data_IF_719357145614
#
_entry.id   IF_719357145614
#
_cell.length_a   1.000
_cell.length_b   1.000
_cell.length_c   1.000
_cell.angle_alpha   90.00
_cell.angle_beta   90.00
_cell.angle_gamma   90.00
#
_symmetry.space_group_name_H-M   'P 1'
#
loop_
_entity.id
_entity.type
_entity.pdbx_description
1 polymer ?
#
# COMPACT_ATOMS: atom_id res chain seq x y z
N UNK A 1 11.67 -30.15 -23.84
CA UNK A 1 12.34 -28.93 -24.84
C UNK A 1 12.76 -27.94 -24.38
N UNK A 2 13.17 -27.17 -23.14
CA UNK A 2 12.92 -25.78 -22.87
C UNK A 2 13.47 -24.73 -24.04
N UNK A 3 12.14 -23.97 -24.21
CA UNK A 3 12.16 -22.58 -25.06
C UNK A 3 12.52 -21.72 -23.95
N UNK A 4 13.60 -21.49 -23.85
CA UNK A 4 14.01 -19.60 -23.20
C UNK A 4 13.58 -18.63 -23.98
N UNK A 5 12.75 -17.87 -23.44
CA UNK A 5 12.52 -16.52 -23.90
C UNK A 5 13.83 -16.04 -23.44
N UNK A 6 14.63 -15.62 -24.42
CA UNK A 6 15.61 -15.03 -24.41
C UNK A 6 14.90 -13.01 -24.27
N UNK A 7 14.92 -12.47 -23.22
CA UNK A 7 14.93 -11.28 -23.38
C UNK A 7 16.23 -10.18 -23.72
N UNK A 8 16.05 -8.94 -24.75
CA UNK A 8 16.96 -8.30 -25.22
C UNK A 8 17.71 -7.42 -23.97
N UNK A 9 18.83 -7.65 -23.50
CA UNK A 9 19.53 -6.81 -22.19
C UNK A 9 19.53 -5.49 -23.01
N UNK A 10 18.61 -4.40 -22.78
CA UNK A 10 19.25 -3.01 -23.14
C UNK A 10 20.57 -2.76 -21.74
N UNK A 11 21.68 -2.59 -22.42
CA UNK A 11 22.70 -1.81 -21.43
C UNK A 11 22.41 -0.43 -21.36
N UNK A 12 22.63 -0.20 -20.13
CA UNK A 12 22.67 0.67 -19.32
C UNK A 12 24.05 1.83 -19.70
N UNK A 13 24.15 2.76 -20.38
CA UNK A 13 25.00 3.90 -20.94
C UNK A 13 23.85 5.40 -20.10
N UNK A 14 24.77 6.42 -19.21
CA UNK A 14 24.50 7.32 -18.73
C UNK A 14 24.13 8.29 -19.91
N UNK A 15 22.97 9.27 -19.58
CA UNK A 15 22.59 10.47 -20.21
C UNK A 15 21.40 10.60 -21.03
N UNK A 16 20.63 12.01 -20.65
CA UNK A 16 19.55 12.35 -20.99
C UNK A 16 18.32 12.00 -21.37
N UNK A 17 16.99 12.49 -21.36
CA UNK A 17 15.68 11.82 -21.13
C UNK A 17 15.47 11.67 -23.20
N UNK A 18 16.24 10.43 -23.44
CA UNK A 18 16.13 10.43 -25.20
C UNK A 18 15.64 9.11 -25.57
N UNK A 19 14.14 9.30 -25.39
CA UNK A 19 12.86 8.47 -26.31
C UNK A 19 13.22 6.59 -26.24
N UNK A 20 12.86 6.66 -24.48
CA UNK A 20 12.42 5.42 -24.43
C UNK A 20 11.36 4.60 -25.30
N UNK A 21 12.41 3.64 -26.54
CA UNK A 21 11.59 2.99 -27.09
C UNK A 21 11.12 1.90 -26.95
N UNK A 22 9.87 0.85 -26.66
CA UNK A 22 9.52 -0.34 -26.48
C UNK A 22 8.38 -0.95 -27.65
N UNK A 23 9.08 -1.96 -28.04
CA UNK A 23 7.89 -2.62 -28.74
C UNK A 23 6.70 -3.40 -28.20
N UNK A 24 5.33 -3.31 -28.40
CA UNK A 24 4.61 -4.31 -27.84
C UNK A 24 3.87 -5.15 -28.56
N UNK A 25 3.39 -6.65 -28.15
CA UNK A 25 2.42 -7.37 -29.04
C UNK A 25 1.35 -7.08 -28.54
N UNK A 26 0.10 -6.72 -28.56
CA UNK A 26 -1.06 -6.51 -28.12
C UNK A 26 -1.98 -7.72 -28.71
N UNK A 27 -2.65 -8.48 -27.67
CA UNK A 27 -3.48 -9.76 -27.94
C UNK A 27 -4.96 -9.43 -27.75
N UNK A 28 -5.60 -9.68 -29.08
CA UNK A 28 -7.30 -9.58 -29.33
C UNK A 28 -8.02 -11.25 -29.46
N UNK A 29 -8.97 -10.97 -28.58
CA UNK A 29 -9.81 -11.89 -28.31
C UNK A 29 -9.72 -13.16 -29.10
N UNK A 30 -9.10 -14.22 -28.89
CA UNK A 30 -8.36 -15.28 -29.23
C UNK A 30 -8.56 -15.96 -31.01
N UNK A 31 -8.44 -14.81 -31.78
CA UNK A 31 -8.64 -14.56 -33.73
C UNK A 31 -7.55 -13.76 -33.82
N UNK A 32 -6.11 -14.49 -33.55
CA UNK A 32 -5.30 -14.66 -34.37
C UNK A 32 -4.14 -12.91 -34.03
N UNK A 33 -2.58 -12.34 -34.39
CA UNK A 33 -2.37 -11.88 -34.16
C UNK A 33 -2.83 -10.52 -34.99
N UNK A 34 -2.34 -9.40 -34.41
CA UNK A 34 -2.57 -8.09 -34.46
C UNK A 34 -0.82 -7.38 -34.06
N UNK A 35 0.74 -7.18 -34.75
CA UNK A 35 1.15 -6.85 -33.91
C UNK A 35 1.07 -5.20 -34.51
N UNK A 36 0.89 -4.17 -32.91
CA UNK A 36 0.90 -2.84 -33.78
C UNK A 36 1.88 -2.20 -33.26
N UNK A 37 3.16 -1.89 -33.41
CA UNK A 37 3.76 -0.86 -32.86
C UNK A 37 3.17 0.49 -32.27
N UNK A 38 3.53 0.53 -31.16
CA UNK A 38 3.00 2.04 -30.35
C UNK A 38 4.30 2.63 -29.92
N UNK A 39 4.40 3.87 -30.35
CA UNK A 39 5.33 5.31 -29.80
C UNK A 39 4.86 5.68 -28.58
N UNK A 40 5.66 5.25 -27.35
CA UNK A 40 5.23 5.88 -25.95
C UNK A 40 6.40 7.14 -25.16
N UNK A 41 6.54 8.13 -25.70
CA UNK A 41 7.07 9.13 -25.15
C UNK A 41 6.87 9.27 -23.48
N UNK A 42 7.74 8.26 -22.71
CA UNK A 42 8.18 8.44 -21.39
C UNK A 42 8.99 9.35 -20.77
N UNK A 43 8.52 9.94 -19.90
CA UNK A 43 9.76 10.78 -18.93
C UNK A 43 9.57 9.81 -17.74
N UNK A 44 10.97 9.15 -17.40
CA UNK A 44 11.38 9.10 -16.57
C UNK A 44 10.62 8.00 -15.38
N UNK A 45 10.76 6.86 -15.00
CA UNK A 45 10.63 5.67 -13.86
C UNK A 45 9.26 5.21 -13.36
N UNK A 46 8.35 5.45 -14.00
CA UNK A 46 7.16 4.29 -14.13
C UNK A 46 7.90 2.91 -14.18
N UNK A 47 7.47 2.82 -13.59
CA UNK A 47 6.94 0.91 -13.71
C UNK A 47 5.70 0.55 -14.81
N UNK A 48 6.37 0.09 -16.19
CA UNK A 48 5.61 -0.25 -17.24
C UNK A 48 5.59 -1.83 -17.41
N UNK A 49 4.49 -1.83 -16.59
CA UNK A 49 3.95 -3.43 -16.13
C UNK A 49 2.42 -4.12 -16.80
N UNK A 50 1.94 -2.30 -16.52
CA UNK A 50 0.57 -2.67 -17.32
C UNK A 50 -0.08 -1.17 -18.00
N UNK A 51 0.02 -1.60 -19.10
CA UNK A 51 -0.41 -0.73 -20.19
C UNK A 51 -0.76 -1.27 -21.63
N UNK A 52 -1.70 -2.29 -21.73
CA UNK A 52 -2.21 -3.07 -23.15
C UNK A 52 -3.61 -2.75 -22.46
N UNK A 53 -4.65 -2.95 -21.82
CA UNK A 53 -5.40 -2.79 -22.38
C UNK A 53 -6.82 -1.81 -22.30
N UNK A 54 -6.37 -0.52 -21.37
CA UNK A 54 -7.24 0.67 -21.47
C UNK A 54 -6.90 1.29 -22.63
N UNK A 55 -5.45 1.31 -22.87
CA UNK A 55 -4.77 1.96 -24.01
C UNK A 55 -5.00 1.22 -25.36
N UNK A 56 -5.22 -0.08 -25.96
CA UNK A 56 -6.00 -1.02 -26.76
C UNK A 56 -7.57 -0.63 -27.20
N UNK A 57 -8.60 -0.01 -26.23
CA UNK A 57 -10.33 0.34 -26.35
C UNK A 57 -9.66 2.06 -26.76
N UNK A 58 -8.59 2.87 -26.12
CA UNK A 58 -8.85 4.22 -26.67
C UNK A 58 -8.20 4.27 -28.18
N UNK A 59 -7.16 3.23 -28.30
CA UNK A 59 -6.78 3.07 -29.63
C UNK A 59 -7.80 3.32 -31.03
N UNK A 60 -8.57 2.17 -30.45
CA UNK A 60 -9.66 1.14 -31.47
C UNK A 60 -10.87 2.40 -31.59
N UNK A 61 -10.79 3.21 -30.61
CA UNK A 61 -12.20 4.40 -30.71
C UNK A 61 -11.74 5.56 -31.59
N UNK A 62 -10.43 5.68 -31.59
CA UNK A 62 -9.73 7.07 -31.88
C UNK A 62 -8.77 7.03 -33.17
N UNK A 63 -9.35 6.92 -34.56
CA UNK A 63 -7.93 6.62 -35.87
C UNK A 63 -7.79 8.42 -35.89
N UNK A 64 -8.68 9.73 -35.64
CA UNK A 64 -8.22 10.75 -36.05
C UNK A 64 -8.21 11.93 -35.18
N UNK A 65 -8.31 11.54 -33.51
CA UNK A 65 -8.09 12.92 -32.78
C UNK A 65 -7.35 12.72 -31.81
N UNK A 66 -6.13 13.38 -31.56
CA UNK A 66 -5.45 13.58 -30.73
C UNK A 66 -5.85 14.22 -29.52
N UNK A 67 -7.43 13.98 -28.28
CA UNK A 67 -8.12 14.47 -27.50
C UNK A 67 -7.73 13.35 -26.59
N UNK A 68 -7.76 13.88 -25.12
CA UNK A 68 -7.68 13.22 -23.96
C UNK A 68 -8.48 12.00 -24.25
N UNK A 69 -7.40 10.68 -23.38
CA UNK A 69 -8.36 9.33 -23.17
C UNK A 69 -9.44 9.39 -22.46
N UNK A 70 -10.50 9.05 -23.66
CA UNK A 70 -11.35 8.77 -23.32
C UNK A 70 -11.63 7.05 -22.98
N UNK A 71 -11.26 6.74 -21.32
CA UNK A 71 -11.79 5.61 -21.09
C UNK A 71 -12.95 5.58 -21.06
N UNK A 72 -13.79 4.37 -21.67
CA UNK A 72 -15.22 3.84 -22.18
C UNK A 72 -15.82 4.15 -21.17
N UNK A 73 -17.40 5.22 -21.01
CA UNK A 73 -18.23 5.43 -19.62
C UNK A 73 -18.89 3.73 -19.15
N UNK A 74 -18.21 2.92 -19.40
CA UNK A 74 -18.97 1.43 -19.68
C UNK A 74 -19.03 0.66 -18.25
N UNK A 75 -19.08 1.83 -16.91
CA UNK A 75 -18.76 1.22 -15.69
C UNK A 75 -19.86 0.43 -15.24
N UNK A 76 -21.10 0.37 -15.40
CA UNK A 76 -22.17 -0.62 -15.52
C UNK A 76 -22.01 -2.08 -15.92
N UNK A 77 -21.08 -2.15 -17.22
CA UNK A 77 -20.85 -3.79 -17.83
C UNK A 77 -19.51 -4.25 -17.71
N UNK A 78 -18.65 -3.81 -16.75
CA UNK A 78 -17.76 -4.78 -16.54
C UNK A 78 -17.60 -5.79 -15.70
N UNK A 79 -18.86 -6.03 -14.79
CA UNK A 79 -18.97 -7.25 -13.87
C UNK A 79 -19.79 -8.09 -15.35
N UNK A 80 -20.64 -8.07 -16.44
CA UNK A 80 -20.93 -8.95 -17.34
C UNK A 80 -20.31 -8.81 -18.59
N UNK A 81 -19.03 -8.28 -18.84
CA UNK A 81 -18.57 -8.52 -20.09
C UNK A 81 -17.03 -8.62 -20.54
N UNK A 82 -16.49 -8.28 -18.88
CA UNK A 82 -15.10 -9.19 -18.85
C UNK A 82 -14.81 -9.72 -17.34
N UNK A 83 -13.96 -11.02 -17.57
CA UNK A 83 -13.64 -12.07 -16.87
C UNK A 83 -12.92 -11.33 -15.57
N UNK A 84 -12.24 -11.78 -14.60
CA UNK A 84 -11.55 -11.53 -13.50
C UNK A 84 -10.35 -10.66 -14.02
N UNK A 85 -9.72 -11.35 -14.70
CA UNK A 85 -8.39 -10.78 -14.81
C UNK A 85 -8.12 -9.79 -15.90
N UNK A 86 -9.42 -9.65 -16.72
CA UNK A 86 -9.41 -7.79 -17.29
C UNK A 86 -9.79 -7.21 -16.54
N UNK A 87 -11.01 -7.56 -15.67
CA UNK A 87 -11.31 -6.41 -14.88
C UNK A 87 -10.13 -5.93 -13.93
N UNK A 88 -9.27 -7.17 -13.64
CA UNK A 88 -7.72 -6.90 -12.91
C UNK A 88 -7.14 -5.87 -13.14
N UNK A 89 -6.68 -5.74 -14.49
CA UNK A 89 -6.16 -5.06 -15.27
C UNK A 89 -6.72 -3.55 -15.91
N UNK A 90 -7.43 -3.91 -16.20
CA UNK A 90 -8.20 -1.79 -15.77
C UNK A 90 -8.27 -1.73 -14.68
N UNK A 91 -8.37 -1.84 -13.79
CA UNK A 91 -8.33 -1.36 -12.13
C UNK A 91 -6.94 -0.80 -12.01
N UNK A 92 -5.71 -2.16 -12.13
CA UNK A 92 -4.40 -1.40 -12.45
C UNK A 92 -3.99 -0.36 -13.31
N UNK A 93 -4.04 -0.61 -14.32
CA UNK A 93 -3.74 0.58 -15.75
C UNK A 93 -4.84 1.72 -15.20
N UNK A 94 -6.11 1.91 -14.42
CA UNK A 94 -6.76 3.27 -14.09
C UNK A 94 -5.58 3.98 -13.61
N UNK A 95 -5.68 3.40 -12.53
CA UNK A 95 -5.08 4.08 -11.44
C UNK A 95 -3.24 4.54 -11.04
N UNK A 96 -2.64 3.13 -12.25
CA UNK A 96 -1.26 3.92 -12.86
C UNK A 96 -1.24 5.37 -13.39
N UNK A 97 -2.40 5.08 -14.55
CA UNK A 97 -2.41 6.39 -15.84
C UNK A 97 -2.93 7.72 -14.59
N UNK A 98 -3.78 7.43 -13.67
CA UNK A 98 -4.14 8.46 -12.78
C UNK A 98 -3.00 9.22 -11.93
N UNK A 99 -2.38 8.37 -11.47
CA UNK A 99 -0.73 8.55 -10.43
C UNK A 99 0.24 9.25 -12.08
N UNK A 100 0.66 8.30 -12.80
CA UNK A 100 1.34 9.21 -14.05
C UNK A 100 0.23 10.75 -14.08
N UNK A 101 -0.99 11.14 -13.89
CA UNK A 101 -1.80 12.54 -14.35
C UNK A 101 -1.87 12.19 -15.76
N UNK A 102 -2.26 11.11 -16.14
CA UNK A 102 -2.33 10.99 -17.82
C UNK A 102 -3.84 10.90 -18.17
N UNK A 103 -4.61 10.73 -16.74
CA UNK A 103 -6.35 10.69 -16.94
C UNK A 103 -6.51 11.16 -15.47
N UNK A 104 -7.03 11.81 -15.20
CA UNK A 104 -8.05 12.51 -13.79
C UNK A 104 -8.49 11.23 -12.81
N UNK A 105 -8.42 11.52 -11.98
CA UNK A 105 -8.95 10.85 -10.63
C UNK A 105 -10.03 10.25 -10.60
N UNK A 106 -10.72 11.47 -10.99
CA UNK A 106 -12.15 11.07 -10.98
C UNK A 106 -13.16 10.36 -12.03
N UNK A 107 -11.92 9.81 -12.92
CA UNK A 107 -12.38 8.75 -13.86
C UNK A 107 -12.16 7.04 -13.63
N UNK A 108 -10.64 7.22 -12.60
CA UNK A 108 -10.26 6.06 -11.88
C UNK A 108 -11.32 5.78 -10.94
N UNK A 109 -12.00 6.67 -10.25
CA UNK A 109 -12.97 6.13 -9.10
C UNK A 109 -14.39 5.78 -9.67
N UNK A 110 -14.73 6.98 -10.78
CA UNK A 110 -16.03 6.09 -11.53
C UNK A 110 -15.90 4.52 -12.01
N UNK A 111 -14.45 4.40 -11.99
CA UNK A 111 -14.18 2.63 -12.51
C UNK A 111 -14.72 2.14 -11.46
N UNK A 112 -14.64 2.31 -10.00
CA UNK A 112 -14.55 1.52 -8.80
C UNK A 112 -16.12 1.24 -8.52
N UNK A 113 -16.99 2.01 -9.17
CA UNK A 113 -18.66 2.07 -8.61
C UNK A 113 -19.02 0.51 -8.46
N UNK A 114 -18.62 -0.02 -9.59
CA UNK A 114 -19.10 -1.80 -9.82
C UNK A 114 -18.32 -2.58 -8.54
N UNK A 115 -17.72 -2.02 -7.68
CA UNK A 115 -17.09 -3.05 -7.17
C UNK A 115 -17.93 -3.52 -5.94
N UNK A 116 -19.27 -3.00 -6.24
CA UNK A 116 -20.27 -3.09 -4.49
C UNK A 116 -20.77 -4.66 -5.24
N UNK A 117 -20.81 -4.88 -6.09
CA UNK A 117 -21.26 -6.65 -7.09
C UNK A 117 -19.54 -7.18 -7.27
N UNK A 118 -18.62 -6.88 -7.39
CA UNK A 118 -17.45 -7.71 -7.16
C UNK A 118 -17.21 -9.10 -6.07
N UNK A 119 -16.58 -9.74 -6.49
CA UNK A 119 -16.88 -11.06 -6.03
C UNK A 119 -15.31 -11.97 -5.95
N UNK A 120 -14.47 -11.55 -6.74
CA UNK A 120 -13.46 -12.38 -7.36
C UNK A 120 -12.27 -11.71 -6.70
N UNK A 121 -11.92 -12.52 -6.02
CA UNK A 121 -10.24 -12.40 -5.22
C UNK A 121 -8.96 -11.80 -5.76
N UNK A 122 -8.65 -11.91 -6.76
CA UNK A 122 -7.38 -10.96 -8.02
C UNK A 122 -8.18 -9.70 -7.95
N UNK A 123 -9.38 -9.16 -8.20
CA UNK A 123 -9.56 -7.71 -8.81
C UNK A 123 -9.76 -7.22 -7.49
N UNK A 124 -10.13 -8.07 -6.47
CA UNK A 124 -10.04 -7.29 -4.76
C UNK A 124 -8.31 -6.85 -4.18
N UNK A 125 -8.10 -7.95 -4.82
CA UNK A 125 -6.23 -8.14 -4.44
C UNK A 125 -5.88 -7.10 -5.04
N UNK A 126 -6.04 -6.35 -6.30
CA UNK A 126 -5.31 -5.54 -6.92
C UNK A 126 -5.86 -3.97 -6.92
N UNK A 127 -7.60 -4.44 -6.25
CA UNK A 127 -7.75 -2.77 -5.17
C UNK A 127 -7.09 -2.61 -4.32
N UNK A 128 -7.18 -3.70 -3.61
CA UNK A 128 -6.12 -3.22 -1.78
C UNK A 128 -4.80 -2.53 -2.45
N UNK A 129 -4.24 -2.72 -3.44
CA UNK A 129 -2.75 -2.51 -3.71
C UNK A 129 -3.06 -0.95 -4.38
N UNK A 130 -3.95 -1.15 -5.81
CA UNK A 130 -4.07 0.04 -6.21
C UNK A 130 -4.32 1.59 -5.50
N UNK A 131 -5.54 1.43 -4.58
CA UNK A 131 -6.01 2.52 -3.65
C UNK A 131 -5.04 2.39 -2.67
N UNK A 132 -4.11 2.28 -2.20
CA UNK A 132 -3.41 2.15 -0.81
C UNK A 132 -2.05 3.85 -1.36
N UNK A 133 -1.62 4.06 -2.27
CA UNK A 133 -1.48 5.30 -2.36
C UNK A 133 -1.92 6.26 -2.28
N UNK A 134 -2.85 6.44 -3.28
CA UNK A 134 -4.16 7.80 -3.08
C UNK A 134 -4.50 7.84 -1.09
N UNK A 135 -4.43 6.07 -0.29
CA UNK A 135 -5.03 6.59 1.23
C UNK A 135 -3.74 6.98 1.94
N UNK A 136 -2.49 6.71 1.68
CA UNK A 136 -1.46 7.12 2.15
C UNK A 136 -1.32 8.40 1.81
N UNK A 137 -1.51 8.95 0.52
CA UNK A 137 -1.10 10.56 0.60
C UNK A 137 -2.53 11.51 1.09
N UNK A 138 -3.48 11.03 1.49
CA UNK A 138 -4.53 11.26 2.05
C UNK A 138 -4.85 11.61 3.17
N UNK A 139 -4.62 10.38 3.86
CA UNK A 139 -4.44 9.94 5.24
C UNK A 139 -3.97 11.09 6.34
N UNK A 140 -3.41 12.63 6.11
CA UNK A 140 -3.10 13.24 6.86
C UNK A 140 -4.24 14.81 6.98
N UNK A 141 -5.22 14.13 5.74
CA UNK A 141 -5.81 15.40 5.56
C UNK A 141 -7.14 14.88 6.24
N UNK A 142 -7.78 15.53 8.08
CA UNK A 142 -8.67 15.11 8.21
C UNK A 142 -10.40 15.65 7.64
N UNK A 143 -10.62 16.05 6.69
CA UNK A 143 -11.95 16.30 5.99
C UNK A 143 -11.92 15.20 4.60
N UNK A 144 -10.84 15.36 3.86
CA UNK A 144 -10.70 14.33 2.78
C UNK A 144 -10.65 12.79 3.40
N UNK A 145 -9.95 12.69 4.34
CA UNK A 145 -9.77 11.37 3.90
C UNK A 145 -11.09 10.14 4.40
N UNK A 146 -11.97 10.74 5.84
CA UNK A 146 -13.04 10.04 6.07
C UNK A 146 -13.91 9.98 4.28
N UNK A 147 -14.32 10.83 3.51
CA UNK A 147 -14.54 11.08 2.54
C UNK A 147 -14.44 9.39 1.33
N UNK A 148 -13.19 9.58 1.49
CA UNK A 148 -12.19 8.37 0.89
C UNK A 148 -12.35 7.14 1.63
N UNK A 149 -12.93 7.39 2.67
CA UNK A 149 -12.93 6.16 3.85
C UNK A 149 -14.40 5.68 3.04
N UNK A 150 -15.39 6.36 3.34
CA UNK A 150 -16.75 6.35 2.82
C UNK A 150 -16.84 5.50 1.41
N UNK A 151 -16.14 5.63 0.29
CA UNK A 151 -16.11 5.45 -0.40
C UNK A 151 -15.97 3.76 -1.54
N UNK A 152 -14.70 3.62 -0.09
CA UNK A 152 -14.12 2.54 -0.37
C UNK A 152 -14.90 0.99 0.68
N UNK A 153 -15.74 1.78 1.84
CA UNK A 153 -16.20 1.16 2.91
C UNK A 153 -17.59 0.95 1.95
N UNK A 154 -18.15 1.74 1.63
CA UNK A 154 -19.54 1.19 0.75
C UNK A 154 -19.33 0.25 -0.38
N UNK A 155 -18.49 0.09 -1.05
CA UNK A 155 -17.33 -0.75 -1.82
C UNK A 155 -17.64 -1.89 -1.67
N UNK A 156 -16.53 -2.08 -0.41
CA UNK A 156 -16.86 -3.29 0.17
C UNK A 156 -17.45 -4.07 0.91
N UNK A 157 -17.86 -3.63 1.77
CA UNK A 157 -19.62 -3.41 2.52
C UNK A 157 -19.95 -4.86 2.59
N UNK A 158 -20.88 -5.23 1.29
CA UNK A 158 -21.47 -6.45 1.12
C UNK A 158 -20.69 -7.21 0.93
N UNK A 159 -19.37 -7.63 0.39
CA UNK A 159 -18.96 -8.88 0.20
C UNK A 159 -17.99 -9.19 2.08
N UNK A 160 -17.56 -8.34 2.06
CA UNK A 160 -17.21 -8.59 3.61
C UNK A 160 -18.30 -8.82 4.28
N UNK A 161 -19.29 -8.57 4.64
CA UNK A 161 -20.50 -9.55 5.25
C UNK A 161 -20.81 -10.76 5.01
N UNK A 162 -20.60 -10.92 3.88
CA UNK A 162 -20.95 -11.75 3.27
C UNK A 162 -19.87 -12.86 4.00
N UNK A 163 -19.25 -12.79 3.59
CA UNK A 163 -17.86 -13.73 4.22
C UNK A 163 -17.44 -14.17 5.58
N UNK A 164 -17.84 -12.69 6.05
CA UNK A 164 -17.83 -12.60 7.73
C UNK A 164 -16.37 -13.18 8.40
N UNK A 165 -16.18 -13.43 9.63
CA UNK A 165 -15.30 -13.63 10.27
C UNK A 165 -14.74 -15.48 10.92
N UNK A 166 -15.29 -16.08 9.98
CA UNK A 166 -14.78 -17.43 10.23
C UNK A 166 -13.62 -17.70 8.61
N UNK A 167 -13.03 -18.78 9.26
CA UNK A 167 -11.82 -19.34 8.52
C UNK A 167 -12.26 -20.79 7.44
N UNK A 168 -13.62 -20.38 6.89
CA UNK A 168 -14.21 -21.58 6.47
C UNK A 168 -14.25 -21.07 4.47
N UNK A 169 -14.11 -22.14 4.09
CA UNK A 169 -14.38 -22.29 2.14
C UNK A 169 -12.95 -22.65 1.55
N UNK A 170 -12.55 -22.38 0.78
CA UNK A 170 -11.59 -22.48 -0.06
C UNK A 170 -10.66 -21.98 -0.15
N UNK A 171 -9.17 -21.91 -0.20
CA UNK A 171 -7.97 -21.56 -0.25
C UNK A 171 -8.45 -19.97 -0.90
N UNK A 172 -8.92 -19.42 -2.04
CA UNK A 172 -9.47 -18.42 -2.80
C UNK A 172 -10.19 -17.54 -1.80
N UNK A 173 -11.03 -18.19 -1.40
CA UNK A 173 -12.21 -17.57 -0.61
C UNK A 173 -11.72 -17.19 1.11
N UNK A 174 -10.48 -17.91 1.09
CA UNK A 174 -9.87 -17.50 2.38
C UNK A 174 -9.07 -16.01 2.10
N UNK A 175 -8.13 -16.19 0.99
CA UNK A 175 -7.75 -14.80 0.62
C UNK A 175 -8.31 -13.74 0.46
N UNK A 176 -9.74 -13.87 -0.73
CA UNK A 176 -10.69 -12.90 -0.68
C UNK A 176 -10.95 -12.66 0.74
N UNK A 177 -11.23 -13.16 2.16
CA UNK A 177 -11.71 -12.45 3.37
C UNK A 177 -10.88 -11.83 3.70
N UNK A 178 -10.13 -12.62 3.84
CA UNK A 178 -8.49 -11.72 4.62
C UNK A 178 -8.01 -10.28 3.56
N UNK A 179 -8.68 -10.08 2.50
CA UNK A 179 -8.13 -9.19 1.62
C UNK A 179 -9.69 -7.81 2.28
N UNK A 180 -10.72 -8.04 1.49
CA UNK A 180 -12.51 -7.80 1.83
C UNK A 180 -12.03 -6.66 3.64
N UNK A 181 -11.66 -7.96 4.40
CA UNK A 181 -11.85 -7.54 6.04
C UNK A 181 -10.95 -6.64 6.20
N UNK A 182 -9.83 -6.51 5.49
CA UNK A 182 -8.82 -5.91 5.27
C UNK A 182 -8.94 -4.18 5.17
N UNK A 183 -9.71 -4.48 4.10
CA UNK A 183 -10.02 -3.39 3.47
C UNK A 183 -11.25 -2.84 4.02
N UNK A 184 -12.43 -3.12 4.67
CA UNK A 184 -13.23 -2.68 5.62
C UNK A 184 -12.38 -2.21 7.05
N UNK A 185 -11.70 -2.90 7.70
CA UNK A 185 -10.91 -2.71 8.94
C UNK A 185 -10.16 -0.75 8.54
N UNK A 186 -9.48 -1.07 7.12
CA UNK A 186 -8.68 0.07 6.89
C UNK A 186 -9.81 1.49 6.67
N UNK A 187 -10.71 1.15 6.01
CA UNK A 187 -11.93 2.17 5.69
C UNK A 187 -12.89 2.34 6.61
N UNK A 188 -12.52 2.46 7.92
CA UNK A 188 -13.17 2.65 9.12
C UNK A 188 -14.56 2.09 8.60
N UNK A 189 -14.45 0.74 8.42
CA UNK A 189 -16.15 0.03 9.11
C UNK A 189 -16.36 -0.24 10.57
N UNK A 190 -17.16 0.54 11.55
CA UNK A 190 -17.47 0.21 12.39
C UNK A 190 -18.05 -1.39 12.46
N UNK A 191 -18.63 -2.26 11.99
CA UNK A 191 -19.13 -3.19 12.38
C UNK A 191 -17.51 -4.08 11.97
N UNK A 192 -16.42 -4.19 11.21
CA UNK A 192 -15.46 -4.88 11.01
C UNK A 192 -14.62 -4.85 12.15
N UNK A 193 -14.82 -3.21 12.51
CA UNK A 193 -13.74 -3.12 13.59
C UNK A 193 -14.08 -3.57 15.29
N UNK A 194 -15.85 -3.37 15.23
CA UNK A 194 -15.70 -3.66 16.43
C UNK A 194 -16.01 -5.83 16.46
N UNK A 195 -15.91 -5.94 15.46
CA UNK A 195 -16.08 -7.34 15.29
C UNK A 195 -14.47 -8.06 15.53
N UNK A 196 -13.50 -7.29 15.44
CA UNK A 196 -11.86 -7.65 15.09
C UNK A 196 -12.03 -7.28 16.80
N UNK A 197 -12.11 -6.57 17.34
CA UNK A 197 -12.29 -5.96 19.00
C UNK A 197 -12.60 -6.77 19.94
N UNK A 198 -13.73 -7.51 19.70
CA UNK A 198 -14.49 -8.83 20.20
C UNK A 198 -13.36 -10.14 20.36
N UNK A 199 -13.07 -10.34 18.93
CA UNK A 199 -12.83 -11.71 19.15
C UNK A 199 -10.86 -11.45 19.37
N UNK A 200 -10.40 -10.02 19.36
CA UNK A 200 -9.40 -9.71 20.13
C UNK A 200 -9.27 -9.65 22.15
N UNK A 201 -10.59 -9.57 22.07
CA UNK A 201 -10.74 -9.38 23.57
C UNK A 201 -10.82 -10.85 24.27
N UNK A 202 -11.92 -11.64 23.05
CA UNK A 202 -11.89 -12.64 23.75
C UNK A 202 -10.45 -13.52 23.31
N UNK A 203 -9.59 -13.59 22.52
CA UNK A 203 -8.10 -14.26 22.07
C UNK A 203 -7.36 -13.76 23.65
N UNK A 204 -7.21 -12.44 24.01
CA UNK A 204 -6.59 -12.04 25.32
C UNK A 204 -6.79 -12.55 26.36
N UNK A 205 -8.54 -12.41 26.62
CA UNK A 205 -8.72 -13.34 28.00
C UNK A 205 -8.34 -14.94 27.74
N UNK A 206 -8.25 -15.22 26.43
CA UNK A 206 -7.66 -17.02 26.46
C UNK A 206 -8.94 -17.75 26.13
N UNK A 207 -9.93 -17.04 26.46
CA UNK A 207 -11.57 -18.00 25.65
C UNK A 207 -11.36 -18.19 24.52
N UNK A 208 -10.84 -17.68 23.66
CA UNK A 208 -10.62 -17.98 21.80
C UNK A 208 -9.12 -18.02 21.42
N UNK A 209 -9.35 -19.16 20.17
CA UNK A 209 -7.65 -19.37 19.85
C UNK A 209 -8.42 -18.79 18.18
N UNK A 210 -7.53 -17.51 17.58
CA UNK A 210 -8.14 -16.92 16.33
C UNK A 210 -7.49 -17.75 15.43
N UNK A 211 -8.61 -17.54 14.56
CA UNK A 211 -7.98 -18.38 12.94
C UNK A 211 -7.07 -17.78 12.23
N UNK A 212 -6.36 -18.85 11.67
CA UNK A 212 -4.99 -18.45 11.10
C UNK A 212 -4.85 -17.43 9.97
N UNK A 213 -5.96 -17.39 9.17
CA UNK A 213 -6.00 -16.13 8.22
C UNK A 213 -6.37 -14.99 8.40
N UNK A 214 -6.88 -14.66 9.85
CA UNK A 214 -7.65 -13.61 10.51
C UNK A 214 -6.84 -13.20 11.74
N UNK A 215 -5.65 -13.52 11.88
CA UNK A 215 -4.98 -13.59 13.07
C UNK A 215 -3.51 -11.88 13.39
N UNK A 216 -3.25 -11.27 12.07
CA UNK A 216 -2.86 -10.43 11.78
C UNK A 216 -3.91 -9.25 11.63
N UNK A 217 -5.24 -9.58 10.99
CA UNK A 217 -6.43 -8.58 11.40
C UNK A 217 -6.83 -8.27 12.58
N UNK A 218 -7.05 -9.50 13.39
CA UNK A 218 -7.58 -9.29 15.15
C UNK A 218 -6.17 -8.25 16.12
N UNK A 219 -5.09 -8.67 15.55
CA UNK A 219 -4.16 -8.07 16.21
C UNK A 219 -4.12 -6.97 15.84
N UNK A 220 -4.22 -6.43 14.46
CA UNK A 220 -3.77 -4.79 14.19
C UNK A 220 -5.16 -4.18 14.75
N UNK A 221 -6.03 -4.61 14.41
CA UNK A 221 -7.20 -3.94 13.92
C UNK A 221 -8.32 -3.75 15.97
N UNK A 222 -7.94 -5.14 16.51
CA UNK A 222 -8.34 -4.93 17.99
C UNK A 222 -7.54 -4.35 18.63
N UNK A 223 -5.97 -4.30 18.70
CA UNK A 223 -4.92 -3.87 19.41
C UNK A 223 -5.57 -2.10 19.06
N UNK A 224 -5.70 -1.77 17.55
CA UNK A 224 -5.73 0.01 17.58
C UNK A 224 -7.48 -0.02 18.34
N UNK A 225 -8.38 -0.67 18.10
CA UNK A 225 -9.48 0.03 18.60
C UNK A 225 -9.84 -0.47 19.80
N UNK A 226 -9.78 -1.45 20.53
CA UNK A 226 -10.20 -1.77 22.31
C UNK A 226 -8.32 -2.21 23.15
N UNK A 227 -7.38 -1.51 22.70
CA UNK A 227 -5.97 -1.57 23.06
C UNK A 227 -6.26 -0.84 24.15
N UNK A 228 -5.71 -1.64 25.32
CA UNK A 228 -5.09 -0.72 26.73
C UNK A 228 -3.76 -1.50 27.14
N UNK A 229 -3.71 -0.80 28.37
CA UNK A 229 -1.69 -0.87 28.48
C UNK A 229 -1.84 -2.38 29.23
N UNK A 230 -2.98 -2.70 29.63
CA UNK A 230 -2.92 -4.29 29.96
C UNK A 230 -2.95 -5.35 29.19
N UNK A 231 -4.03 -5.41 28.17
CA UNK A 231 -4.10 -5.87 26.85
C UNK A 231 -2.85 -5.71 25.78
N UNK A 232 -2.01 -4.83 25.66
CA UNK A 232 -0.75 -4.62 25.38
C UNK A 232 0.23 -5.61 25.97
N UNK A 233 0.40 -4.96 27.06
CA UNK A 233 1.18 -6.29 28.16
C UNK A 233 1.17 -7.13 27.91
N UNK A 234 -0.05 -8.01 28.08
CA UNK A 234 -0.25 -9.39 27.58
C UNK A 234 -0.06 -9.63 26.72
N UNK A 235 -0.17 -9.08 25.14
CA UNK A 235 0.01 -9.49 23.82
C UNK A 235 1.99 -9.32 23.91
N UNK A 236 2.60 -8.60 24.55
CA UNK A 236 4.32 -8.05 24.34
C UNK A 236 4.60 -9.25 25.44
N UNK A 237 3.76 -10.11 26.30
CA UNK A 237 4.55 -11.19 26.50
C UNK A 237 3.83 -12.34 25.98
N UNK A 238 3.52 -12.46 25.08
CA UNK A 238 2.83 -13.66 23.75
C UNK A 238 3.92 -13.36 23.36
N UNK A 239 4.32 -12.39 22.75
CA UNK A 239 5.42 -11.85 21.63
C UNK A 239 6.72 -12.79 22.16
N UNK A 240 6.91 -12.16 23.34
CA UNK A 240 8.37 -12.47 23.89
C UNK A 240 8.24 -14.10 23.99
N UNK A 241 7.28 -14.81 24.60
CA UNK A 241 6.77 -16.19 24.91
C UNK A 241 6.68 -16.71 23.31
N UNK A 242 6.82 -16.22 22.49
CA UNK A 242 6.08 -17.28 20.82
C UNK A 242 7.79 -17.84 20.35
N UNK A 243 7.77 -19.32 20.32
CA UNK A 243 8.67 -19.65 19.42
C UNK A 243 8.82 -19.70 17.99
N UNK A 244 7.22 -19.42 17.37
CA UNK A 244 7.46 -19.14 15.75
C UNK A 244 7.38 -17.56 14.72
N UNK A 245 7.85 -17.86 14.30
CA UNK A 245 8.74 -16.51 13.71
C UNK A 245 7.53 -15.84 13.03
N UNK A 246 6.74 -16.48 12.21
CA UNK A 246 5.49 -16.30 11.19
C UNK A 246 4.42 -15.47 12.55
N UNK A 247 4.48 -16.01 13.39
CA UNK A 247 3.49 -15.52 15.13
C UNK A 247 3.82 -14.23 15.57
N UNK A 248 5.49 -14.11 15.66
CA UNK A 248 6.33 -13.17 16.64
C UNK A 248 5.68 -11.71 15.21
N UNK A 249 6.07 -11.50 13.82
CA UNK A 249 6.05 -10.61 13.12
C UNK A 249 4.61 -9.86 12.90
N UNK A 250 3.18 -11.14 13.19
CA UNK A 250 1.71 -10.70 13.57
C UNK A 250 1.44 -10.06 14.80
N UNK A 251 2.06 -10.26 15.58
CA UNK A 251 2.30 -9.71 17.11
C UNK A 251 2.77 -8.54 17.16
N UNK A 252 4.31 -8.06 16.02
CA UNK A 252 4.71 -7.22 16.65
C UNK A 252 4.33 -6.14 15.96
N UNK A 253 3.48 -6.21 15.01
CA UNK A 253 2.56 -5.56 14.10
C UNK A 253 1.20 -4.99 14.73
N UNK A 254 0.70 -6.10 15.84
CA UNK A 254 -0.27 -5.98 16.76
C UNK A 254 -0.13 -4.50 17.68
N UNK A 255 0.98 -5.13 18.12
CA UNK A 255 1.66 -4.34 19.25
C UNK A 255 1.62 -2.87 18.90
N UNK A 256 2.16 -2.52 17.46
CA UNK A 256 2.82 -1.06 16.74
C UNK A 256 1.10 -0.70 16.21
N UNK A 257 0.35 -1.23 16.52
CA UNK A 257 -1.20 -0.67 15.77
C UNK A 257 -1.60 -0.19 17.25
N UNK A 258 -1.68 0.19 18.54
CA UNK A 258 -1.86 0.67 19.65
C UNK A 258 -2.26 2.33 19.84
N UNK A 259 -3.11 2.59 20.13
CA UNK A 259 -3.33 4.38 20.00
C UNK A 259 -3.11 4.78 21.20
N UNK A 260 -1.35 4.50 21.82
CA UNK A 260 -1.15 4.99 22.41
C UNK A 260 0.54 5.74 22.29
N UNK A 261 0.86 6.73 22.55
CA UNK A 261 2.28 6.96 22.33
C UNK A 261 3.46 6.34 23.49
N UNK A 262 3.00 6.56 24.97
CA UNK A 262 3.65 5.44 25.34
C UNK A 262 4.21 4.57 24.95
N UNK A 263 3.08 3.15 24.80
CA UNK A 263 3.48 2.05 24.29
C UNK A 263 3.96 2.11 23.22
N UNK A 264 3.72 2.62 22.13
CA UNK A 264 4.67 2.90 20.89
C UNK A 264 6.13 3.10 21.23
N UNK A 265 6.22 4.10 22.06
CA UNK A 265 8.10 4.29 22.49
C UNK A 265 8.44 3.37 23.43
N UNK A 266 7.67 2.25 24.22
CA UNK A 266 7.85 1.62 25.10
C UNK A 266 8.75 0.55 23.77
N UNK A 267 7.70 0.25 22.61
CA UNK A 267 7.87 -0.54 21.70
C UNK A 267 9.62 -0.11 21.34
N UNK A 268 9.36 0.93 20.85
CA UNK A 268 10.71 1.53 20.42
C UNK A 268 12.12 0.96 21.31
N UNK A 269 12.07 1.10 22.37
CA UNK A 269 12.81 1.24 23.00
C UNK A 269 13.27 -0.23 23.69
N UNK A 270 12.19 -1.65 23.32
CA UNK A 270 12.52 -2.91 23.69
C UNK A 270 13.12 -3.27 22.69
N UNK A 271 13.31 -2.53 21.15
CA UNK A 271 14.39 -3.13 20.28
C UNK A 271 15.33 -2.44 20.70
N UNK A 272 15.78 -2.01 21.24
CA UNK A 272 17.21 -1.94 21.65
C UNK A 272 17.78 -3.30 22.71
N UNK A 273 17.06 -4.00 23.28
CA UNK A 273 17.36 -5.26 23.96
C UNK A 273 17.41 -7.00 22.74
N UNK A 274 18.36 -7.13 22.43
CA UNK A 274 18.38 -8.79 21.63
C UNK A 274 17.46 -9.42 22.30
N UNK A 275 17.48 -9.51 23.81
CA UNK A 275 17.34 -10.61 24.37
C UNK A 275 15.96 -10.80 24.13
N UNK A 276 14.88 -9.43 23.41
CA UNK A 276 13.29 -9.24 23.77
C UNK A 276 13.07 -9.37 22.08
N UNK A 277 13.78 -7.78 21.22
CA UNK A 277 13.46 -8.31 19.84
C UNK A 277 15.09 -8.68 19.13
N UNK A 278 15.12 -9.70 18.35
CA UNK A 278 16.23 -10.00 17.25
C UNK A 278 16.74 -8.33 16.92
N UNK A 279 18.24 -9.05 16.97
CA UNK A 279 18.54 -7.88 15.93
C UNK A 279 18.23 -7.59 14.52
N UNK A 280 17.69 -8.63 13.79
CA UNK A 280 16.97 -8.79 12.29
C UNK A 280 15.93 -8.48 12.41
N UNK A 281 14.86 -7.93 13.52
CA UNK A 281 13.36 -7.70 13.57
C UNK A 281 13.66 -6.36 14.41
N UNK A 282 14.21 -5.84 14.24
CA UNK A 282 14.42 -4.13 14.58
C UNK A 282 13.62 -3.17 13.93
N UNK A 283 14.39 -3.35 12.56
CA UNK A 283 13.65 -2.90 11.28
C UNK A 283 12.50 -2.66 10.83
N UNK A 284 11.95 -3.86 10.97
CA UNK A 284 10.35 -4.10 10.51
C UNK A 284 9.59 -3.58 12.20
N UNK A 285 10.55 -3.55 13.40
CA UNK A 285 9.31 -2.97 14.30
C UNK A 285 8.87 -1.54 13.88
N UNK A 286 10.18 -0.78 13.82
CA UNK A 286 10.11 0.63 13.20
C UNK A 286 9.30 0.83 12.05
N UNK A 287 9.17 0.38 11.38
CA UNK A 287 8.47 0.19 10.20
C UNK A 287 7.27 0.04 10.64
N UNK A 288 6.86 -0.89 11.34
CA UNK A 288 5.41 -1.59 11.89
C UNK A 288 4.51 0.20 12.59
N UNK A 289 6.12 0.94 13.67
CA UNK A 289 5.44 1.92 14.40
C UNK A 289 5.37 3.07 13.20
N UNK A 290 6.04 3.22 12.00
CA UNK A 290 5.88 4.20 11.06
C UNK A 290 4.56 4.05 10.33
N UNK A 291 3.67 2.98 10.40
CA UNK A 291 3.07 2.64 9.74
C UNK A 291 1.52 3.74 10.97
N UNK A 292 1.53 3.57 12.08
CA UNK A 292 0.44 4.24 12.83
C UNK A 292 0.83 5.69 12.61
N UNK A 293 -0.72 6.30 12.07
CA UNK A 293 -0.35 7.72 11.98
C UNK A 293 0.17 8.44 13.78
N UNK A 294 0.19 7.36 14.76
CA UNK A 294 0.79 8.23 15.98
C UNK A 294 2.35 7.82 15.82
N UNK A 295 2.38 6.85 15.22
CA UNK A 295 4.25 6.55 15.28
C UNK A 295 4.86 7.22 14.19
N UNK A 296 4.31 7.56 13.12
CA UNK A 296 4.40 8.30 12.12
C UNK A 296 6.00 8.87 12.57
N UNK A 297 5.42 10.13 13.14
CA UNK A 297 6.69 10.66 13.32
C UNK A 297 7.94 10.47 14.08
N UNK A 298 7.28 9.63 15.06
CA UNK A 298 8.08 8.84 16.45
C UNK A 298 9.23 7.72 15.85
N UNK A 299 8.98 6.99 15.15
CA UNK A 299 9.61 6.23 14.21
C UNK A 299 10.84 7.10 13.61
N UNK A 300 10.66 8.43 12.43
CA UNK A 300 11.66 9.17 12.26
C UNK A 300 12.53 9.86 13.56
N UNK A 301 11.86 10.34 14.44
CA UNK A 301 12.60 10.96 15.15
C UNK A 301 13.38 10.14 16.39
N UNK A 302 12.96 8.96 16.67
CA UNK A 302 13.64 7.47 17.38
C UNK A 302 14.49 7.46 16.47
N UNK A 303 14.25 6.77 14.98
CA UNK A 303 15.55 6.17 14.22
C UNK A 303 16.97 7.40 13.93
N UNK A 304 16.47 9.16 13.90
CA UNK A 304 17.75 10.14 13.66
C UNK A 304 17.64 10.34 14.97
N UNK A 305 17.72 10.43 16.41
CA UNK A 305 17.83 10.53 17.41
C UNK A 305 19.35 9.18 18.06
N UNK A 306 18.84 8.02 17.54
CA UNK A 306 19.53 6.58 17.88
C UNK A 306 20.43 6.00 16.61
N UNK A 307 20.83 7.20 15.45
CA UNK A 307 20.82 7.11 14.54
C UNK A 307 22.69 6.43 15.02
N UNK A 308 23.64 7.43 15.49
CA UNK A 308 24.71 6.92 15.60
C UNK A 308 24.72 5.36 16.86
N UNK A 309 23.82 4.79 17.85
CA UNK A 309 23.53 3.93 18.26
C UNK A 309 23.29 2.42 17.13
N UNK A 310 22.51 2.97 16.06
CA UNK A 310 21.98 1.90 14.97
C UNK A 310 23.26 1.90 14.11
N UNK A 311 24.07 2.94 13.71
CA UNK A 311 25.70 2.56 12.73
C UNK A 311 26.79 1.77 13.47
N UNK A 312 26.84 1.95 15.22
CA UNK A 312 27.60 1.15 15.62
C UNK A 312 27.26 -0.26 16.25
N UNK A 313 25.75 -0.48 15.78
CA UNK A 313 25.33 -1.29 16.50
C UNK A 313 25.37 -2.40 14.80
N UNK A 314 24.85 -1.83 13.62
CA UNK A 314 24.89 -2.88 12.59
C UNK A 314 26.10 -2.38 11.35
N UNK A 315 26.79 -1.37 11.90
CA UNK A 315 27.32 -0.75 10.56
C UNK A 315 27.37 -0.01 9.71
N UNK A 316 27.03 1.04 8.99
CA UNK A 316 27.20 2.38 7.74
C UNK A 316 27.00 1.19 7.24
N UNK A 317 27.57 0.27 6.54
CA UNK A 317 27.09 -0.67 5.20
C UNK A 317 26.22 -1.81 5.38
N UNK A 318 25.43 -1.63 6.13
CA UNK A 318 23.95 -2.46 6.26
C UNK A 318 23.46 -2.07 5.25
N UNK A 319 22.45 -3.26 5.28
CA UNK A 319 21.57 -2.58 3.72
C UNK A 319 20.03 -2.33 3.96
N UNK A 320 20.02 -3.10 5.75
CA UNK A 320 18.34 -2.67 6.04
C UNK A 320 18.99 -1.38 6.91
N UNK A 321 19.81 -0.69 7.88
CA UNK A 321 19.67 0.33 8.37
C UNK A 321 20.07 1.68 7.40
N UNK A 322 21.20 1.22 5.52
CA UNK A 322 20.52 2.32 5.00
C UNK A 322 19.17 2.26 4.02
N UNK A 323 18.58 1.44 4.35
CA UNK A 323 16.92 1.73 3.64
C UNK A 323 15.89 1.87 4.78
N UNK A 324 16.46 1.69 6.05
CA UNK A 324 15.58 2.40 7.12
C UNK A 324 14.78 3.79 6.18
N UNK A 325 15.54 4.73 6.25
CA UNK A 325 14.71 6.09 5.98
C UNK A 325 13.94 6.19 4.84
N UNK A 326 13.76 5.27 3.82
CA UNK A 326 13.16 4.77 2.37
C UNK A 326 11.68 4.34 3.07
N UNK A 327 12.13 3.45 4.07
CA UNK A 327 10.87 2.72 4.71
C UNK A 327 10.02 3.23 5.54
N UNK A 328 10.58 4.22 6.41
CA UNK A 328 9.72 4.84 7.46
C UNK A 328 9.12 6.13 6.86
N UNK A 329 9.44 6.55 5.26
CA UNK A 329 8.95 8.02 5.09
C UNK A 329 7.94 7.54 3.84
N UNK A 330 7.73 6.94 3.63
CA UNK A 330 7.01 6.58 2.40
C UNK A 330 6.08 7.34 2.43
N UNK A 331 4.99 7.53 3.32
CA UNK A 331 3.55 8.21 3.50
C UNK A 331 3.92 9.95 3.50
N UNK A 332 5.47 10.16 3.87
CA UNK A 332 5.94 12.06 3.79
C UNK A 332 5.44 12.28 2.22
N UNK A 333 4.70 13.49 2.78
CA UNK A 333 4.33 14.37 1.33
C UNK A 333 4.03 15.97 1.45
N UNK A 334 4.92 16.40 2.36
CA UNK A 334 4.77 17.88 2.58
C UNK A 334 6.55 18.60 2.64
N UNK A 335 6.15 19.53 2.48
CA UNK A 335 7.71 20.47 2.15
C UNK A 335 8.40 20.55 3.53
N UNK A 336 7.61 20.39 4.80
CA UNK A 336 8.34 20.50 6.34
C UNK A 336 9.14 18.88 6.48
N UNK A 337 8.77 17.97 6.07
CA UNK A 337 9.19 16.51 6.30
C UNK A 337 9.98 16.65 5.27
N UNK A 338 10.29 16.86 3.69
CA UNK A 338 11.36 16.77 2.86
C UNK A 338 12.23 17.65 3.38
N UNK A 339 12.39 18.81 3.92
CA UNK A 339 13.52 19.45 4.35
C UNK A 339 14.09 19.05 5.47
N UNK A 340 13.19 17.88 6.40
CA UNK A 340 13.42 17.25 7.74
C UNK A 340 14.42 16.03 7.88
N UNK A 341 14.12 15.62 6.26
CA UNK A 341 15.01 14.48 5.31
C UNK A 341 15.74 15.06 4.76
N UNK A 342 16.64 15.75 4.52
CA UNK A 342 17.35 16.57 3.94
C UNK A 342 17.99 17.16 5.01
N UNK A 343 17.27 17.92 5.65
CA UNK A 343 18.86 18.54 6.90
C UNK A 343 19.26 17.47 7.54
N UNK A 344 18.49 15.85 8.30
CA UNK A 344 18.96 14.89 8.78
C UNK A 344 20.12 14.18 8.07
N UNK A 345 19.75 13.87 6.50
CA UNK A 345 20.89 13.67 5.69
C UNK A 345 22.13 14.57 5.45
N UNK A 346 22.69 15.88 5.65
CA UNK A 346 23.49 16.61 5.40
C UNK A 346 24.21 16.80 6.77
N UNK A 347 23.46 16.55 8.35
CA UNK A 347 23.91 16.18 9.43
C UNK A 347 24.87 14.79 9.37
N UNK A 348 24.87 13.82 8.76
CA UNK A 348 24.76 12.42 8.41
C UNK A 348 25.57 12.33 7.15
N UNK A 349 26.62 12.58 6.66
CA UNK A 349 26.64 12.96 5.11
C UNK A 349 27.38 11.17 4.86
N UNK A 350 28.03 10.64 5.69
CA UNK A 350 28.30 9.36 5.69
C UNK A 350 27.36 8.42 5.31
N UNK A 351 26.82 7.68 4.48
CA UNK A 351 25.25 7.02 3.93
C UNK A 351 26.01 5.94 3.88
N UNK A 352 27.06 5.30 3.60
CA UNK A 352 27.06 3.86 3.13
C UNK A 352 25.96 2.52 2.50
N UNK A 353 25.33 2.47 2.38
CA UNK A 353 24.70 1.30 2.08
C UNK A 353 23.62 2.25 1.81
N UNK A 354 23.30 3.33 2.29
CA UNK A 354 22.27 4.13 2.33
C UNK A 354 22.00 5.50 1.16
N UNK A 355 23.05 5.43 0.84
CA UNK A 355 23.80 6.77 -0.35
C UNK A 355 22.34 6.55 -1.36
N UNK A 356 21.92 5.55 -2.54
CA UNK A 356 21.19 5.56 -2.84
C UNK A 356 19.43 5.63 -2.32
N UNK A 357 19.20 4.83 -1.70
CA UNK A 357 18.32 4.80 -1.04
C UNK A 357 17.71 6.31 0.04
N UNK A 358 18.64 7.00 0.40
CA UNK A 358 18.24 8.28 0.70
C UNK A 358 17.56 9.20 -0.65
N UNK A 359 18.54 9.19 -1.84
CA UNK A 359 18.16 9.64 -2.72
C UNK A 359 16.48 9.69 -3.42
N UNK A 360 16.67 8.44 -3.21
CA UNK A 360 15.74 7.43 -3.67
C UNK A 360 13.87 7.95 -2.67
N UNK A 361 14.68 8.10 -1.43
CA UNK A 361 13.50 8.89 -0.60
C UNK A 361 12.98 10.13 -0.71
N UNK A 362 14.02 11.01 -0.90
CA UNK A 362 13.85 12.26 -1.10
C UNK A 362 12.86 12.32 -2.44
N UNK A 363 13.34 11.90 -3.10
CA UNK A 363 12.70 11.69 -4.53
C UNK A 363 11.14 10.95 -4.72
N UNK A 364 10.89 10.61 -3.79
CA UNK A 364 9.76 9.90 -3.53
C UNK A 364 9.01 10.61 -2.86
N UNK A 365 9.31 11.47 -1.78
CA UNK A 365 8.91 12.83 -1.08
C UNK A 365 8.67 13.91 -1.99
N UNK A 366 9.30 13.82 -2.97
CA UNK A 366 9.13 15.12 -3.99
C UNK A 366 7.65 15.13 -4.86
N UNK A 367 7.68 13.94 -5.40
CA UNK A 367 6.92 12.87 -6.36
C UNK A 367 5.45 13.17 -4.95
N UNK A 368 5.28 13.14 -3.98
CA UNK A 368 4.42 12.63 -2.99
C UNK A 368 3.69 14.41 -2.71
N UNK A 369 4.80 15.21 -2.86
CA UNK A 369 4.45 16.85 -2.58
C UNK A 369 3.61 17.29 -3.71
N UNK A 370 4.23 16.70 -5.30
CA UNK A 370 3.92 17.34 -6.32
C UNK A 370 2.03 16.49 -6.93
N UNK A 371 2.11 14.82 -6.38
CA UNK A 371 0.79 14.57 -6.94
C UNK A 371 0.16 15.15 -5.38
N UNK A 372 -0.22 15.69 -4.61
CA UNK A 372 -0.85 16.34 -3.33
C UNK A 372 -1.17 18.17 -4.15
N UNK A 373 -0.34 18.50 -4.85
CA UNK A 373 -0.61 19.88 -5.29
C UNK A 373 -1.09 19.50 -6.83
N UNK A 374 -1.32 18.35 -7.23
CA UNK A 374 -2.06 18.13 -8.82
C UNK A 374 -3.13 17.87 -8.53
N UNK A 375 -3.42 17.05 -7.73
CA UNK A 375 -4.69 16.02 -7.53
C UNK A 375 -5.72 16.11 -6.35
N UNK A 376 -5.18 16.72 -5.12
CA UNK A 376 -6.00 16.78 -4.06
C UNK A 376 -7.11 17.50 -4.51
N UNK A 377 -7.11 18.72 -5.33
CA UNK A 377 -8.57 19.58 -5.41
C UNK A 377 -9.09 18.43 -6.14
N UNK A 378 -9.40 18.22 -7.26
CA UNK A 378 -9.55 17.43 -7.93
C UNK A 378 -10.56 16.05 -7.00
N UNK A 379 -9.77 15.49 -6.35
CA UNK A 379 -10.17 14.08 -5.72
C UNK A 379 -11.31 14.64 -4.77
N UNK A 380 -11.36 16.11 -4.07
CA UNK A 380 -11.84 16.67 -3.46
C UNK A 380 -13.40 16.83 -4.09
N UNK A 381 -13.46 17.78 -4.86
CA UNK A 381 -14.37 17.82 -5.68
C UNK A 381 -15.47 17.10 -5.97
N UNK A 382 -14.70 15.44 -6.57
CA UNK A 382 -15.38 14.51 -7.20
C UNK A 382 -15.99 13.70 -5.66
N UNK A 383 -15.13 13.53 -4.80
CA UNK A 383 -15.71 12.51 -3.61
C UNK A 383 -16.88 13.69 -2.75
N UNK A 384 -16.87 14.51 -2.71
CA UNK A 384 -17.89 15.80 -1.81
C UNK A 384 -19.07 15.50 -2.91
N UNK A 385 -18.80 15.26 -4.16
CA UNK A 385 -20.61 14.88 -4.87
C UNK A 385 -20.34 13.71 -5.32
N UNK A 386 -19.80 12.72 -4.98
CA UNK A 386 -20.56 10.73 -5.07
C UNK A 386 -20.21 10.37 -3.48
N UNK A 387 -19.80 11.02 -2.51
CA UNK A 387 -20.04 10.53 -1.12
C UNK A 387 -20.46 11.24 -0.06
N UNK A 388 -21.67 12.05 -0.39
CA UNK A 388 -22.50 13.06 0.53
C UNK A 388 -23.00 12.04 1.31
#
# INVERSE_FOLDING_TARGET
>A
MNKVIKEPVALMQHGSPSNYMKEFKIYKDGKGYKSISALLNISSNTQLHSFSKVLEESYNNDSRHRGPLKVAQTTKSLNREFDAADRTSYIDDIFALARAGIVDYGNAFNLTKYLKNETDYIVWNRVASSITYVQDMLSGNAELYPKFQKLFRDHVKTISTELGWDDVGTQTQRLLRETVLSIACKMDDQDALNEASRIFDQWIEGSLSVAVNLRLLVYRYGMKNSGTEEKWNIMFERYKSSALAQEKDKLLYGLASVENLDLLYKLLEAAKDESVVRSQDLFTLVRYVSYNPLGQRMAWDWTTLNWNYLVKRYTINDRNLGRLPTQITTTYNTDFQLWTMEHFFNLTPDAGAGEMPREQALETVRNNIEWIRSNENEIRVWLENNTA
#
